data_IF_315881735782
#
_entry.id   IF_315881735782
#
_cell.length_a   1.000
_cell.length_b   1.000
_cell.length_c   1.000
_cell.angle_alpha   90.00
_cell.angle_beta   90.00
_cell.angle_gamma   90.00
#
_symmetry.space_group_name_H-M   'P 1'
#
loop_
_entity.id
_entity.type
_entity.pdbx_description
1 polymer ?
#
# COMPACT_ATOMS: atom_id res chain seq x y z
N UNK A 1 18.06 -0.93 -33.02
CA UNK A 1 18.41 0.19 -31.61
C UNK A 1 17.50 -0.12 -30.59
N UNK A 2 17.98 -0.25 -29.02
CA UNK A 2 17.70 -0.76 -28.18
C UNK A 2 16.05 -0.41 -27.91
N UNK A 3 15.27 -0.78 -27.31
CA UNK A 3 13.75 -0.19 -26.80
C UNK A 3 14.11 0.66 -25.74
N UNK A 4 13.97 1.69 -25.41
CA UNK A 4 13.79 2.52 -23.98
C UNK A 4 13.55 1.90 -22.98
N UNK A 5 13.84 1.61 -21.83
CA UNK A 5 12.69 1.08 -20.47
C UNK A 5 11.80 1.71 -19.94
N UNK A 6 11.09 0.97 -19.53
CA UNK A 6 10.57 1.42 -18.44
C UNK A 6 11.05 1.52 -17.20
N UNK A 7 11.06 2.73 -16.60
CA UNK A 7 11.79 2.90 -15.42
C UNK A 7 11.07 3.07 -14.22
N UNK A 8 10.89 2.03 -13.34
CA UNK A 8 10.07 2.40 -12.11
C UNK A 8 10.44 3.27 -10.54
N UNK A 9 10.26 3.59 -10.32
CA UNK A 9 11.07 4.34 -8.44
C UNK A 9 9.81 3.94 -7.64
N UNK A 10 10.49 3.09 -6.85
CA UNK A 10 9.66 2.33 -5.18
C UNK A 10 10.64 1.93 -4.63
N UNK A 11 9.78 1.67 -3.00
CA UNK A 11 10.34 0.49 -2.08
C UNK A 11 10.22 -0.52 -2.96
N UNK A 12 10.79 -1.71 -2.74
CA UNK A 12 10.72 -3.10 -3.30
C UNK A 12 11.27 -3.93 -2.71
N UNK A 13 11.41 -5.10 -2.60
CA UNK A 13 11.42 -6.62 -2.03
C UNK A 13 13.05 -6.45 -1.77
N UNK A 14 13.64 -6.98 -0.71
CA UNK A 14 12.85 -7.54 0.68
C UNK A 14 12.47 -6.55 1.51
N UNK A 15 12.33 -5.07 1.02
CA UNK A 15 11.82 -4.48 1.94
C UNK A 15 10.35 -4.89 2.08
N UNK A 16 10.23 -5.18 3.80
CA UNK A 16 8.95 -5.54 3.75
C UNK A 16 7.58 -3.94 4.13
N UNK A 17 7.17 -3.61 3.05
CA UNK A 17 6.40 -2.99 3.22
C UNK A 17 5.19 -3.14 1.93
N UNK A 18 3.93 -2.92 2.59
CA UNK A 18 2.91 -3.17 1.42
C UNK A 18 2.92 -2.28 -0.16
N UNK A 19 3.84 -1.24 -0.26
CA UNK A 19 3.99 -0.88 -1.50
C UNK A 19 4.93 -1.87 -2.17
N UNK A 20 6.21 -1.76 -1.77
CA UNK A 20 7.15 -3.64 -2.32
C UNK A 20 6.77 -4.27 -2.48
N UNK A 21 5.79 -4.99 -1.98
CA UNK A 21 4.74 -6.19 -2.16
C UNK A 21 4.31 -5.55 -3.63
N UNK A 22 3.39 -4.76 -3.52
CA UNK A 22 2.48 -4.03 -4.88
C UNK A 22 3.31 -4.02 -6.15
N UNK A 23 4.35 -3.45 -5.71
CA UNK A 23 5.28 -2.96 -6.84
C UNK A 23 6.50 -4.11 -7.34
N UNK A 24 6.66 -4.97 -7.16
CA UNK A 24 7.06 -6.63 -7.41
C UNK A 24 5.71 -6.48 -8.50
N UNK A 25 4.49 -7.12 -7.89
CA UNK A 25 3.82 -7.40 -8.77
C UNK A 25 3.27 -6.74 -10.07
N UNK A 26 3.29 -5.27 -9.97
CA UNK A 26 3.00 -4.28 -11.03
C UNK A 26 4.10 -4.24 -12.10
N UNK A 27 5.31 -4.45 -11.22
CA UNK A 27 6.07 -4.43 -12.44
C UNK A 27 6.20 -6.02 -13.28
N UNK A 28 6.15 -7.11 -12.79
CA UNK A 28 5.67 -8.18 -13.49
C UNK A 28 4.67 -7.90 -14.66
N UNK A 29 3.30 -7.64 -13.79
CA UNK A 29 2.64 -7.07 -14.73
C UNK A 29 2.47 -6.21 -16.54
N UNK A 30 3.48 -5.27 -15.28
CA UNK A 30 3.64 -4.19 -16.78
C UNK A 30 4.78 -5.11 -17.38
N UNK A 31 5.76 -5.72 -17.20
CA UNK A 31 6.81 -6.23 -18.03
C UNK A 31 6.31 -7.49 -19.06
N UNK A 32 5.29 -7.88 -18.33
CA UNK A 32 4.09 -9.10 -19.02
C UNK A 32 3.58 -8.46 -20.33
N UNK A 33 3.06 -6.97 -20.33
CA UNK A 33 2.42 -5.99 -20.90
C UNK A 33 3.54 -5.57 -22.24
N UNK A 34 4.10 -5.37 -21.81
CA UNK A 34 5.78 -4.82 -22.80
C UNK A 34 6.82 -5.59 -22.52
N UNK A 35 6.24 -7.04 -23.22
CA UNK A 35 7.50 -7.93 -23.15
C UNK A 35 8.44 -7.68 -24.28
N UNK A 36 8.75 -6.15 -25.46
CA UNK A 36 9.99 -6.10 -25.34
C UNK A 36 10.54 -4.88 -24.75
N UNK A 37 9.85 -4.38 -24.21
CA UNK A 37 10.87 -3.24 -23.07
C UNK A 37 10.79 -3.89 -21.59
N UNK A 38 12.25 -3.80 -21.53
CA UNK A 38 12.92 -4.37 -20.32
C UNK A 38 12.03 -2.88 -19.03
N UNK A 39 11.59 -3.80 -18.10
CA UNK A 39 11.18 -2.49 -16.93
C UNK A 39 12.23 -3.31 -15.53
N UNK A 40 12.85 -1.88 -15.51
CA UNK A 40 13.82 -1.61 -14.37
C UNK A 40 12.98 -0.67 -13.13
N UNK A 41 13.70 -1.27 -11.73
CA UNK A 41 13.35 -0.50 -10.99
C UNK A 41 14.70 0.21 -10.15
N UNK A 42 14.41 1.40 -9.86
CA UNK A 42 15.24 2.06 -8.60
C UNK A 42 14.63 1.83 -7.49
N UNK A 43 15.50 1.64 -6.75
CA UNK A 43 14.54 1.27 -5.18
C UNK A 43 15.55 2.03 -3.88
N UNK A 44 14.95 1.84 -2.53
CA UNK A 44 15.72 2.19 -1.64
C UNK A 44 16.95 1.00 -1.38
N UNK A 45 17.90 1.56 -0.38
CA UNK A 45 19.39 0.86 -0.84
C UNK A 45 19.22 -0.76 -0.16
N UNK A 46 18.13 -1.33 0.20
CA UNK A 46 17.87 -2.16 0.91
C UNK A 46 17.20 -3.43 -0.47
N UNK A 47 16.68 -2.93 -1.63
CA UNK A 47 16.20 -3.78 -2.42
C UNK A 47 16.99 -3.87 -3.15
N UNK A 48 16.03 -5.71 -3.83
CA UNK A 48 17.35 -6.57 -4.50
C UNK A 48 16.24 -7.39 -5.50
N UNK A 49 17.57 -7.79 -6.60
CA UNK A 49 16.74 -8.50 -7.52
C UNK A 49 17.78 -8.21 -9.07
N UNK A 50 16.81 -8.77 -10.11
CA UNK A 50 17.33 -8.25 -11.31
C UNK A 50 16.93 -7.86 -12.11
N UNK A 51 17.39 -6.49 -12.36
CA UNK A 51 17.31 -5.08 -12.82
C UNK A 51 16.42 -4.23 -11.90
N UNK A 52 17.38 -4.42 -10.73
CA UNK A 52 17.43 -3.27 -9.42
C UNK A 52 18.40 -2.49 -9.08
N UNK A 53 18.26 -1.10 -9.10
CA UNK A 53 19.44 -0.19 -8.77
C UNK A 53 19.24 0.65 -7.47
N UNK A 54 19.56 -0.03 -6.20
CA UNK A 54 19.23 0.79 -5.03
C UNK A 54 19.96 1.22 -4.63
N UNK A 55 19.55 2.68 -5.00
CA UNK A 55 19.96 4.00 -4.60
C UNK A 55 18.91 5.36 -3.82
N UNK A 56 18.11 4.95 -3.16
CA UNK A 56 17.29 5.77 -2.26
C UNK A 56 17.92 5.68 -0.89
N UNK A 57 18.76 6.84 -0.83
CA UNK A 57 19.46 6.46 0.80
C UNK A 57 18.68 7.76 1.48
N UNK A 58 17.82 7.49 2.31
CA UNK A 58 16.91 8.75 3.07
C UNK A 58 18.12 9.17 4.01
N UNK A 59 18.93 8.52 4.71
CA UNK A 59 19.72 9.41 5.07
C UNK A 59 20.57 10.92 4.69
N UNK A 60 20.76 11.11 3.44
CA UNK A 60 20.84 12.50 2.79
C UNK A 60 19.94 12.92 2.28
N UNK A 61 19.80 14.23 2.13
CA UNK A 61 18.77 15.04 2.01
C UNK A 61 18.87 15.13 0.52
N UNK A 62 19.81 14.98 -0.36
CA UNK A 62 19.73 15.36 -1.83
C UNK A 62 19.56 13.54 -2.24
N UNK A 63 18.80 12.58 -1.69
CA UNK A 63 19.15 11.17 -2.31
C UNK A 63 18.14 11.25 -3.80
N UNK A 64 17.47 12.47 -4.13
CA UNK A 64 17.04 12.29 -5.40
C UNK A 64 18.04 12.31 -6.55
N UNK A 65 19.38 13.27 -6.00
CA UNK A 65 20.21 13.67 -7.29
C UNK A 65 20.70 12.02 -7.82
N UNK A 66 21.27 11.36 -7.03
CA UNK A 66 21.51 9.96 -7.75
C UNK A 66 20.23 9.11 -8.41
N UNK A 67 19.40 9.51 -8.33
CA UNK A 67 18.32 8.91 -9.03
C UNK A 67 18.03 9.04 -9.92
N UNK A 68 18.22 10.73 -10.35
CA UNK A 68 17.83 11.68 -11.60
C UNK A 68 19.08 10.90 -12.40
N UNK A 69 20.29 11.06 -12.05
CA UNK A 69 21.38 10.76 -12.60
C UNK A 69 21.15 9.38 -13.50
N UNK A 70 20.34 8.29 -12.29
CA UNK A 70 20.37 6.92 -12.61
C UNK A 70 19.37 6.91 -14.08
N UNK A 71 18.40 7.63 -14.00
CA UNK A 71 17.07 7.86 -14.59
C UNK A 71 17.53 8.52 -16.00
N UNK A 72 18.68 9.82 -16.42
CA UNK A 72 19.28 9.90 -17.39
C UNK A 72 19.95 8.99 -18.16
N UNK A 73 20.64 8.19 -17.14
CA UNK A 73 21.92 7.66 -17.90
C UNK A 73 20.83 6.27 -18.53
N UNK A 74 19.70 5.69 -17.72
CA UNK A 74 18.74 4.94 -18.66
C UNK A 74 18.01 5.00 -19.78
N UNK A 75 18.25 6.41 -19.71
CA UNK A 75 17.52 7.21 -20.93
C UNK A 75 15.76 6.51 -21.14
N UNK A 76 14.97 6.79 -20.41
CA UNK A 76 13.88 5.88 -20.10
C UNK A 76 12.68 6.44 -21.32
N UNK A 77 11.86 5.26 -21.88
CA UNK A 77 10.81 5.94 -22.32
C UNK A 77 9.74 6.58 -21.25
N UNK A 78 9.55 6.24 -20.38
CA UNK A 78 8.56 6.67 -19.15
C UNK A 78 9.11 6.11 -17.53
N UNK A 79 8.92 7.24 -16.50
CA UNK A 79 8.95 7.00 -15.23
C UNK A 79 7.85 6.82 -13.92
N UNK A 80 7.44 5.72 -13.84
CA UNK A 80 6.60 5.54 -13.42
C UNK A 80 7.36 5.70 -11.60
N UNK A 81 6.56 6.27 -10.70
CA UNK A 81 6.88 6.32 -9.46
C UNK A 81 5.79 5.81 -8.60
N UNK A 82 6.03 5.28 -7.43
CA UNK A 82 4.89 4.93 -6.68
C UNK A 82 5.16 5.41 -5.43
N UNK A 83 4.22 6.57 -5.18
CA UNK A 83 4.56 7.04 -3.77
C UNK A 83 3.65 6.72 -2.65
N UNK A 84 4.36 7.10 -1.41
CA UNK A 84 3.79 7.79 -0.03
C UNK A 84 4.92 8.10 0.72
N UNK A 85 3.99 8.84 1.56
CA UNK A 85 5.07 9.97 2.31
C UNK A 85 6.32 9.38 2.97
N UNK A 86 5.91 8.56 3.68
CA UNK A 86 7.10 7.88 4.63
C UNK A 86 8.81 7.60 3.78
N UNK A 87 8.32 6.64 2.92
CA UNK A 87 9.41 6.08 1.93
C UNK A 87 10.34 7.23 1.10
N UNK A 88 9.83 8.70 1.43
CA UNK A 88 10.40 9.89 0.30
C UNK A 88 10.74 11.29 1.45
N UNK A 89 9.99 10.86 2.55
CA UNK A 89 10.31 12.16 3.59
C UNK A 89 12.02 11.68 4.22
N UNK A 90 13.03 12.97 4.32
CA UNK A 90 14.08 13.29 4.77
C UNK A 90 13.70 13.60 6.10
N UNK A 91 14.34 13.13 6.87
CA UNK A 91 14.72 13.40 8.81
C UNK A 91 15.78 13.94 8.96
N UNK A 92 15.53 15.38 9.59
CA UNK A 92 16.78 16.08 9.59
C UNK A 92 17.34 15.37 11.03
N UNK A 93 18.88 15.92 11.84
CA UNK A 93 19.43 15.40 12.72
C UNK A 93 18.22 15.51 14.01
N UNK A 94 17.38 16.57 14.10
CA UNK A 94 16.07 16.43 15.23
C UNK A 94 15.02 15.76 14.79
N UNK A 95 14.63 14.97 13.63
CA UNK A 95 14.01 13.92 13.15
C UNK A 95 12.72 15.18 12.91
N UNK A 96 12.86 16.15 12.34
CA UNK A 96 11.72 17.24 11.67
C UNK A 96 11.97 16.71 10.14
N UNK A 97 11.20 16.47 9.62
CA UNK A 97 10.87 16.02 7.73
C UNK A 97 11.18 16.90 7.15
N UNK A 98 11.12 16.93 6.07
CA UNK A 98 11.35 17.73 4.53
C UNK A 98 9.81 17.94 3.94
N UNK A 99 9.28 17.45 4.43
CA UNK A 99 7.50 17.19 3.88
C UNK A 99 7.96 16.98 2.18
N UNK A 100 8.41 15.79 1.81
CA UNK A 100 8.81 15.32 1.21
C UNK A 100 9.10 16.34 0.03
N UNK A 101 9.98 17.66 -0.38
CA UNK A 101 10.67 18.46 -0.47
C UNK A 101 11.64 17.41 -1.84
N UNK A 102 12.25 16.41 -1.12
CA UNK A 102 13.37 15.46 -1.96
C UNK A 102 12.43 14.84 -3.27
N UNK A 103 11.12 14.55 -2.87
CA UNK A 103 10.58 14.07 -4.08
C UNK A 103 9.96 14.84 -4.84
N UNK A 104 9.77 16.18 -4.93
CA UNK A 104 9.38 17.43 -5.42
C UNK A 104 10.38 17.65 -6.79
N UNK A 105 11.65 17.73 -5.70
CA UNK A 105 13.10 18.04 -6.25
C UNK A 105 13.38 17.07 -7.32
N UNK A 106 13.01 15.83 -7.68
CA UNK A 106 13.37 14.85 -8.40
C UNK A 106 12.46 14.96 -9.34
N UNK A 107 11.03 14.91 -9.24
CA UNK A 107 10.16 15.39 -10.27
C UNK A 107 10.83 16.36 -11.48
N UNK A 108 11.07 17.81 -11.06
CA UNK A 108 11.31 18.61 -11.41
C UNK A 108 12.97 18.20 -12.22
N UNK A 109 13.84 17.44 -11.78
CA UNK A 109 14.65 17.15 -12.11
C UNK A 109 14.53 15.80 -13.24
N UNK A 110 13.90 15.10 -13.62
CA UNK A 110 13.10 14.52 -14.65
C UNK A 110 12.41 14.60 -15.38
N UNK A 111 11.98 15.81 -15.32
CA UNK A 111 10.92 16.50 -16.30
C UNK A 111 11.17 16.38 -17.95
N UNK A 112 12.29 15.85 -18.39
CA UNK A 112 12.58 15.78 -19.56
C UNK A 112 11.66 14.31 -20.42
N UNK A 113 11.51 13.44 -19.26
CA UNK A 113 10.77 12.36 -19.45
C UNK A 113 9.57 12.55 -19.26
N UNK A 114 8.71 11.53 -19.96
CA UNK A 114 6.97 11.20 -19.33
C UNK A 114 7.22 10.48 -17.93
N UNK A 115 6.36 11.38 -16.98
CA UNK A 115 6.66 11.01 -16.03
C UNK A 115 4.99 10.54 -15.39
N UNK A 116 4.74 9.67 -14.30
CA UNK A 116 3.75 8.79 -13.66
C UNK A 116 4.03 8.65 -12.49
N UNK A 117 3.25 8.99 -12.35
CA UNK A 117 3.05 8.68 -9.97
C UNK A 117 1.75 8.49 -9.77
N UNK A 118 1.77 7.38 -9.10
CA UNK A 118 1.00 6.79 -8.00
C UNK A 118 0.98 7.37 -6.89
N UNK A 119 0.25 7.41 -6.01
CA UNK A 119 0.30 8.13 -4.29
C UNK A 119 -1.01 7.08 -3.94
N UNK A 120 0.14 6.44 -2.78
CA UNK A 120 -1.45 5.66 -2.46
C UNK A 120 -1.61 5.46 -1.34
N UNK A 121 -1.24 7.25 -0.89
CA UNK A 121 -1.85 7.16 0.25
C UNK A 121 -2.92 9.03 0.20
N UNK A 122 -4.05 8.84 -0.58
CA UNK A 122 -4.89 9.91 -1.13
C UNK A 122 -6.12 9.67 -0.17
N UNK A 123 -6.34 10.64 0.98
CA UNK A 123 -7.73 10.85 2.45
C UNK A 123 -8.21 11.22 1.43
N UNK A 124 -10.09 10.82 1.39
CA UNK A 124 -10.73 11.04 0.96
C UNK A 124 -11.37 12.44 1.75
N UNK A 125 -11.09 13.07 2.51
CA UNK A 125 -10.65 14.21 2.97
C UNK A 125 -9.32 14.85 3.52
N UNK A 126 -8.99 15.80 2.00
CA UNK A 126 -7.67 15.88 2.52
C UNK A 126 -7.57 16.85 3.20
N UNK A 127 -6.40 17.64 4.00
CA UNK A 127 -6.18 18.37 4.64
C UNK A 127 -5.41 19.32 3.66
N UNK A 128 -5.17 20.44 4.61
CA UNK A 128 -4.38 21.97 3.26
C UNK A 128 -3.42 21.05 3.26
N UNK A 129 -1.87 20.31 3.95
CA UNK A 129 -0.90 19.98 3.77
C UNK A 129 -1.34 19.03 2.54
N UNK A 130 -2.05 18.11 2.46
CA UNK A 130 -2.55 17.28 1.61
C UNK A 130 -2.74 17.52 0.45
N UNK A 131 -3.86 18.75 0.26
CA UNK A 131 -4.65 19.24 -1.23
C UNK A 131 -3.22 19.83 -1.89
N UNK A 132 -2.12 20.52 -1.17
CA UNK A 132 -1.33 21.33 -1.57
C UNK A 132 -0.21 20.32 -2.09
N UNK A 133 0.27 19.30 -1.33
CA UNK A 133 0.83 18.06 -2.01
C UNK A 133 0.42 17.31 -3.21
N UNK A 134 -1.24 17.08 -3.26
CA UNK A 134 -1.54 16.67 -4.61
C UNK A 134 -1.55 18.01 -6.03
N UNK A 135 -1.56 19.08 -5.45
CA UNK A 135 -1.82 20.18 -6.55
C UNK A 135 -0.43 20.38 -6.75
N UNK A 136 0.21 20.08 -6.22
CA UNK A 136 1.99 20.38 -6.65
C UNK A 136 2.67 19.26 -7.55
N UNK A 137 1.96 18.04 -7.00
CA UNK A 137 2.04 16.47 -7.51
C UNK A 137 1.72 16.98 -9.09
N UNK A 138 0.21 16.99 -9.24
CA UNK A 138 -0.29 17.03 -10.37
C UNK A 138 0.28 17.81 -11.29
N UNK A 139 0.95 19.18 -10.81
CA UNK A 139 1.56 20.69 -11.82
C UNK A 139 3.01 19.80 -12.25
N UNK A 140 3.33 19.15 -11.46
CA UNK A 140 5.00 18.22 -12.01
C UNK A 140 4.74 16.46 -12.75
N UNK A 141 3.48 16.24 -12.87
CA UNK A 141 3.04 14.67 -13.22
C UNK A 141 2.36 14.67 -14.78
N UNK A 142 2.83 13.71 -15.87
CA UNK A 142 2.20 13.90 -16.91
C UNK A 142 1.01 13.24 -16.80
N UNK A 143 0.75 11.93 -15.70
CA UNK A 143 -0.34 11.06 -15.37
C UNK A 143 -0.17 11.06 -14.09
N UNK A 144 -1.58 11.34 -13.21
CA UNK A 144 -1.35 10.89 -11.77
C UNK A 144 -2.39 9.68 -11.55
N UNK A 145 -1.37 8.72 -11.02
CA UNK A 145 -2.77 7.36 -10.88
C UNK A 145 -3.52 7.27 -9.33
N UNK A 146 -4.98 7.35 -9.39
CA UNK A 146 -5.84 6.91 -8.21
C UNK A 146 -6.35 5.86 -8.44
N UNK A 147 -5.98 4.75 -7.20
CA UNK A 147 -6.93 3.78 -6.81
C UNK A 147 -7.95 3.43 -6.77
N UNK A 148 -9.53 4.87 -6.60
CA UNK A 148 -10.61 4.80 -6.72
C UNK A 148 -10.87 5.77 -7.36
N UNK A 149 -12.13 5.79 -7.66
CA UNK A 149 -13.05 6.95 -7.83
C UNK A 149 -13.61 7.62 -6.95
N UNK A 150 -13.62 7.51 -5.94
CA UNK A 150 -14.20 8.07 -4.93
C UNK A 150 -12.87 9.17 -4.41
N UNK A 151 -11.76 9.00 -4.73
CA UNK A 151 -10.70 9.67 -4.16
C UNK A 151 -10.91 11.00 -5.31
N UNK A 152 -10.82 10.55 -6.59
CA UNK A 152 -11.19 11.72 -7.28
C UNK A 152 -12.02 12.46 -7.40
N UNK A 153 -13.22 11.66 -7.34
CA UNK A 153 -14.57 12.60 -7.29
C UNK A 153 -14.38 13.30 -6.35
N UNK A 154 -13.58 13.50 -5.06
CA UNK A 154 -13.45 14.31 -3.92
C UNK A 154 -12.64 15.64 -4.15
N UNK A 155 -12.05 15.54 -4.94
CA UNK A 155 -11.12 16.85 -5.30
C UNK A 155 -12.23 17.91 -6.27
N UNK A 156 -12.99 17.45 -6.37
CA UNK A 156 -13.83 18.21 -7.22
C UNK A 156 -14.64 19.09 -6.46
N UNK A 157 -14.69 18.85 -5.01
CA UNK A 157 -15.07 19.75 -3.60
C UNK A 157 -13.85 20.49 -3.18
N UNK A 158 -12.94 19.51 -3.30
CA UNK A 158 -11.73 20.03 -2.34
C UNK A 158 -10.83 21.53 -2.66
N UNK A 159 -10.69 21.05 -4.49
CA UNK A 159 -9.56 21.98 -5.21
C UNK A 159 -10.62 23.22 -5.60
N UNK A 160 -12.07 23.56 -5.84
CA UNK A 160 -12.90 24.47 -5.90
C UNK A 160 -13.17 25.30 -4.46
N UNK A 161 -12.72 24.61 -3.35
CA UNK A 161 -13.27 24.99 -2.27
C UNK A 161 -11.90 26.13 -1.50
N UNK A 162 -10.44 26.01 -2.38
CA UNK A 162 -9.80 26.87 -1.97
C UNK A 162 -9.17 27.63 -3.40
N UNK A 163 -10.43 27.93 -4.84
CA UNK A 163 -10.27 28.63 -5.89
C UNK A 163 -9.08 28.27 -6.68
N UNK A 164 -8.94 26.34 -6.76
CA UNK A 164 -8.08 25.90 -7.72
C UNK A 164 -9.35 25.03 -8.73
N UNK A 165 -8.32 24.65 -10.24
CA UNK A 165 -9.52 24.06 -10.81
C UNK A 165 -8.80 22.50 -10.64
N UNK A 166 -9.73 21.73 -10.71
CA UNK A 166 -9.61 20.37 -10.46
C UNK A 166 -8.68 19.85 -11.61
N UNK A 167 -7.49 19.11 -11.19
CA UNK A 167 -6.45 18.61 -12.28
C UNK A 167 -7.03 17.70 -13.09
N UNK A 168 -6.66 17.76 -14.40
CA UNK A 168 -7.47 17.03 -15.59
C UNK A 168 -6.71 15.50 -15.66
N UNK A 169 -5.20 15.72 -15.50
CA UNK A 169 -4.29 14.51 -15.71
C UNK A 169 -4.35 13.24 -14.53
N UNK A 170 -5.78 13.29 -13.97
CA UNK A 170 -5.87 12.16 -12.72
C UNK A 170 -6.19 10.91 -13.80
N UNK A 171 -6.05 9.67 -13.83
CA UNK A 171 -6.45 8.71 -14.21
C UNK A 171 -6.92 7.72 -12.81
N UNK A 172 -7.70 7.39 -12.91
CA UNK A 172 -8.45 6.10 -11.68
C UNK A 172 -8.00 4.62 -12.35
N UNK A 173 -7.16 3.98 -11.97
CA UNK A 173 -6.48 2.26 -11.82
C UNK A 173 -6.76 1.59 -10.55
N UNK A 174 -7.73 1.05 -10.36
CA UNK A 174 -7.63 0.29 -9.12
C UNK A 174 -6.60 -1.02 -9.15
N UNK A 175 -6.30 -1.11 -7.27
CA UNK A 175 -5.50 -2.28 -7.25
C UNK A 175 -6.51 -3.36 -7.92
N UNK A 176 -5.31 -4.80 -8.57
CA UNK A 176 -5.80 -5.53 -8.60
C UNK A 176 -5.26 -6.62 -7.41
N UNK A 177 -5.76 -8.09 -7.74
CA UNK A 177 -5.75 -9.01 -6.96
C UNK A 177 -4.63 -10.43 -8.49
N UNK A 178 -4.06 -10.73 -7.79
CA UNK A 178 -3.01 -12.05 -8.60
C UNK A 178 -4.12 -13.40 -8.95
N UNK A 179 -4.77 -13.08 -10.39
CA UNK A 179 -5.42 -14.23 -10.82
C UNK A 179 -4.87 -15.63 -10.95
N UNK A 180 -3.62 -16.04 -10.62
CA UNK A 180 -2.88 -16.30 -10.56
C UNK A 180 -2.32 -17.36 -9.00
N UNK A 181 -2.48 -16.55 -8.21
CA UNK A 181 -1.97 -17.02 -6.69
C UNK A 181 -3.96 -16.70 -5.93
N UNK A 182 -4.67 -18.04 -6.54
CA UNK A 182 -5.64 -18.21 -5.92
C UNK A 182 -5.81 -19.68 -5.53
N UNK A 183 -7.06 -19.79 -4.00
CA UNK A 183 -7.48 -20.78 -3.53
C UNK A 183 -9.21 -21.33 -3.85
N UNK A 184 -9.33 -22.21 -4.29
CA UNK A 184 -10.25 -22.18 -4.60
C UNK A 184 -11.36 -22.86 -3.72
N UNK A 185 -12.60 -23.13 -3.17
CA UNK A 185 -13.16 -23.55 -1.55
C UNK A 185 -12.76 -25.16 -1.34
N UNK A 186 -12.29 -25.56 -2.77
CA UNK A 186 -11.92 -27.37 -2.41
C UNK A 186 -10.80 -27.14 -2.18
N UNK A 187 -9.91 -26.58 -2.11
CA UNK A 187 -8.33 -26.84 -1.91
C UNK A 187 -8.55 -26.08 -0.33
N UNK A 188 -9.40 -25.49 0.55
CA UNK A 188 -9.15 -24.95 1.47
C UNK A 188 -9.05 -25.92 3.15
N UNK A 189 -9.83 -27.38 2.75
CA UNK A 189 -9.31 -28.32 3.48
C UNK A 189 -8.11 -28.92 3.51
N UNK A 190 -7.17 -28.98 2.94
CA UNK A 190 -5.70 -29.16 2.58
C UNK A 190 -4.80 -27.60 3.27
N UNK A 191 -5.25 -26.68 2.95
CA UNK A 191 -4.79 -25.42 3.31
C UNK A 191 -5.33 -25.53 4.67
N UNK A 192 -6.16 -25.55 5.23
CA UNK A 192 -6.12 -25.57 6.82
C UNK A 192 -5.15 -26.45 7.73
N UNK A 193 -5.22 -27.94 6.74
CA UNK A 193 -4.33 -28.69 7.61
C UNK A 193 -2.87 -28.27 7.48
N UNK A 194 -2.48 -27.97 6.44
CA UNK A 194 -0.93 -27.39 5.94
C UNK A 194 -0.53 -26.27 6.87
N UNK A 195 -1.41 -24.85 7.58
CA UNK A 195 -1.46 -23.82 7.95
C UNK A 195 -1.72 -24.59 9.52
N UNK A 196 -2.02 -26.14 9.90
CA UNK A 196 -1.82 -26.36 11.07
C UNK A 196 -3.49 -26.27 11.84
N UNK A 197 -4.16 -25.11 11.35
CA UNK A 197 -5.73 -24.86 11.41
C UNK A 197 -6.60 -25.39 12.22
N UNK A 198 -6.69 -27.18 11.60
CA UNK A 198 -7.27 -28.33 12.27
C UNK A 198 -6.88 -28.47 13.57
N UNK A 199 -5.37 -28.46 14.13
CA UNK A 199 -5.33 -28.00 15.49
C UNK A 199 -5.82 -27.15 16.79
N UNK A 200 -6.44 -26.17 15.68
CA UNK A 200 -6.40 -25.42 16.79
C UNK A 200 -7.92 -25.34 17.45
N UNK A 201 -8.79 -26.31 17.19
CA UNK A 201 -10.11 -26.02 17.60
C UNK A 201 -11.22 -25.25 17.02
N UNK A 202 -10.63 -24.60 15.38
CA UNK A 202 -11.58 -23.92 15.04
C UNK A 202 -12.69 -24.29 14.29
N UNK A 203 -13.77 -24.13 14.09
CA UNK A 203 -14.88 -23.87 13.70
C UNK A 203 -14.90 -24.60 12.27
N UNK A 204 -15.40 -25.56 11.44
CA UNK A 204 -15.77 -25.76 10.27
C UNK A 204 -16.08 -24.40 9.14
N UNK A 205 -16.55 -22.88 9.87
CA UNK A 205 -16.71 -22.34 9.52
C UNK A 205 -16.13 -20.70 9.90
N UNK A 206 -15.74 -19.63 9.13
CA UNK A 206 -14.48 -19.00 9.98
C UNK A 206 -14.49 -17.32 9.27
N UNK A 207 -14.66 -16.54 10.08
CA UNK A 207 -14.56 -15.07 9.49
C UNK A 207 -13.29 -14.28 9.85
N UNK A 208 -12.63 -14.58 8.91
CA UNK A 208 -11.60 -13.90 8.89
C UNK A 208 -11.38 -11.94 9.26
N UNK A 209 -10.06 -11.73 10.13
CA UNK A 209 -10.00 -10.47 10.55
C UNK A 209 -8.57 -10.22 10.45
N UNK A 210 -7.78 -9.98 9.60
CA UNK A 210 -6.42 -10.04 9.14
C UNK A 210 -5.72 -8.78 8.44
N UNK A 211 -4.62 -8.37 8.81
CA UNK A 211 -4.12 -7.52 8.65
C UNK A 211 -3.45 -6.83 9.78
N UNK A 212 -2.84 -5.21 9.68
CA UNK A 212 -2.58 -4.84 11.05
C UNK A 212 -3.39 -3.78 11.43
N UNK A 213 -3.01 -4.49 12.85
CA UNK A 213 -3.63 -3.86 14.36
C UNK A 213 -3.47 -2.15 13.98
N UNK A 214 -4.26 -1.30 13.72
CA UNK A 214 -4.16 -0.12 13.94
C UNK A 214 -5.71 0.67 13.75
N UNK A 215 -5.58 1.92 14.13
CA UNK A 215 -6.75 3.02 14.41
C UNK A 215 -7.54 2.95 13.14
N UNK A 216 -7.15 3.26 12.22
CA UNK A 216 -8.07 3.45 10.51
C UNK A 216 -8.77 2.27 10.20
N UNK A 217 -8.13 0.73 10.96
CA UNK A 217 -8.85 -0.24 10.48
C UNK A 217 -9.94 -0.86 11.38
N UNK A 218 -9.74 -0.28 12.82
CA UNK A 218 -11.41 -0.33 12.99
C UNK A 218 -11.21 -1.39 13.49
N UNK A 219 -10.76 -2.01 13.94
CA UNK A 219 -10.76 -3.97 14.52
C UNK A 219 -12.16 -4.17 15.92
N UNK A 220 -12.07 -2.65 16.65
CA UNK A 220 -12.88 -2.51 17.31
C UNK A 220 -14.33 -2.88 17.31
N UNK A 221 -14.79 -2.27 16.52
CA UNK A 221 -16.82 -2.25 15.70
C UNK A 221 -16.71 -3.90 15.34
N UNK A 222 -16.26 -4.66 14.96
CA UNK A 222 -15.96 -6.33 14.60
C UNK A 222 -16.13 -6.65 15.82
N UNK A 223 -15.01 -6.56 17.06
CA UNK A 223 -15.06 -7.17 17.86
C UNK A 223 -15.90 -7.28 19.03
N UNK A 224 -16.27 -5.85 19.35
CA UNK A 224 -17.44 -5.48 20.01
C UNK A 224 -18.93 -6.05 19.44
N UNK A 225 -19.35 -6.45 18.37
CA UNK A 225 -20.30 -6.64 17.92
C UNK A 225 -20.35 -8.58 17.85
N UNK A 226 -19.08 -9.11 17.83
CA UNK A 226 -18.82 -10.54 17.22
C UNK A 226 -19.63 -11.45 18.38
N UNK A 227 -19.93 -11.55 19.61
CA UNK A 227 -20.97 -12.47 20.60
C UNK A 227 -21.94 -12.54 19.90
N UNK A 228 -22.49 -11.36 19.54
CA UNK A 228 -23.87 -11.36 18.97
C UNK A 228 -24.26 -11.51 17.95
N UNK A 229 -23.53 -11.38 17.05
CA UNK A 229 -23.39 -12.08 15.54
C UNK A 229 -23.29 -13.89 15.49
N UNK A 230 -22.31 -14.11 16.54
CA UNK A 230 -22.09 -15.27 16.40
C UNK A 230 -23.41 -16.47 17.55
N UNK A 231 -24.05 -16.12 18.13
CA UNK A 231 -25.05 -16.24 18.70
C UNK A 231 -26.82 -16.05 17.83
N UNK A 232 -26.66 -15.17 16.65
CA UNK A 232 -27.74 -15.13 15.96
C UNK A 232 -27.57 -15.67 14.90
N UNK A 233 -25.71 -16.43 14.36
CA UNK A 233 -25.63 -17.11 13.28
C UNK A 233 -26.40 -18.68 13.58
N UNK A 234 -25.82 -18.54 14.83
CA UNK A 234 -26.56 -20.02 15.57
C UNK A 234 -27.58 -20.28 15.66
N UNK A 235 -28.07 -19.22 16.13
CA UNK A 235 -29.28 -19.02 16.14
C UNK A 235 -30.57 -19.64 15.11
N UNK A 236 -30.23 -19.21 13.88
CA UNK A 236 -30.90 -18.99 12.62
C UNK A 236 -30.82 -20.00 11.96
N UNK A 237 -29.30 -20.73 11.85
CA UNK A 237 -28.59 -21.35 11.63
C UNK A 237 -28.58 -22.61 11.32
N UNK A 238 -27.97 -22.76 13.13
CA UNK A 238 -27.62 -23.88 13.70
C UNK A 238 -26.18 -24.14 13.55
N UNK A 239 -25.36 -23.12 12.19
CA UNK A 239 -23.83 -22.89 12.67
C UNK A 239 -23.04 -22.88 13.22
N UNK A 240 -21.79 -23.21 14.18
CA UNK A 240 -20.81 -22.93 14.71
C UNK A 240 -19.77 -22.02 13.68
N UNK A 241 -19.30 -20.99 13.94
CA UNK A 241 -18.23 -19.97 13.03
C UNK A 241 -17.81 -19.23 14.03
N UNK A 242 -16.57 -19.29 13.58
CA UNK A 242 -15.22 -18.69 14.39
C UNK A 242 -14.94 -17.59 14.13
N UNK A 243 -14.59 -16.26 14.95
CA UNK A 243 -13.99 -15.36 14.50
C UNK A 243 -11.81 -15.55 14.01
N UNK A 244 -11.42 -15.66 13.08
CA UNK A 244 -10.18 -16.04 13.14
C UNK A 244 -9.54 -14.09 12.77
N UNK A 245 -8.43 -13.92 13.85
CA UNK A 245 -8.02 -12.91 13.85
C UNK A 245 -6.64 -13.06 13.68
N UNK A 246 -5.76 -12.61 13.01
CA UNK A 246 -4.43 -12.79 12.73
C UNK A 246 -3.67 -11.51 12.00
N UNK A 247 -3.09 -10.71 13.31
CA UNK A 247 -2.32 -9.52 12.89
C UNK A 247 -1.30 -8.88 13.93
N UNK A 248 -0.50 -8.08 13.46
CA UNK A 248 0.13 -7.60 14.59
C UNK A 248 0.13 -5.54 14.68
N UNK A 249 1.10 -5.26 15.12
CA UNK A 249 0.82 -4.27 15.47
C UNK A 249 2.40 -3.53 14.13
N UNK A 250 2.02 -2.59 13.15
CA UNK A 250 2.79 -2.08 12.70
C UNK A 250 3.79 -0.70 13.01
N UNK A 251 2.73 0.44 13.27
CA UNK A 251 3.48 1.70 14.06
C UNK A 251 3.45 1.67 15.02
N UNK A 252 3.56 2.07 16.29
CA UNK A 252 4.01 2.08 17.32
C UNK A 252 2.86 3.19 18.43
N UNK A 253 2.57 4.37 16.92
CA UNK A 253 1.10 4.76 17.62
C UNK A 253 -0.27 4.58 17.43
N UNK A 254 -0.08 3.30 17.52
CA UNK A 254 -1.40 2.36 17.25
C UNK A 254 -1.45 1.61 18.84
N UNK A 255 -0.16 1.71 19.48
CA UNK A 255 -0.06 0.67 20.55
C UNK A 255 -1.21 0.28 21.30
N UNK A 256 -1.95 1.84 21.50
CA UNK A 256 -2.87 1.59 22.84
C UNK A 256 -4.28 1.00 22.00
N UNK A 257 -4.40 1.17 20.86
CA UNK A 257 -5.34 0.80 19.99
C UNK A 257 -5.10 -1.24 20.01
N UNK A 258 -3.91 -1.37 19.87
CA UNK A 258 -3.27 -3.07 19.12
C UNK A 258 -3.89 -3.40 20.75
N UNK A 259 -2.92 -3.29 21.80
CA UNK A 259 -3.47 -4.12 22.92
C UNK A 259 -4.84 -4.05 23.32
N UNK A 260 -5.58 -2.95 23.47
CA UNK A 260 -7.03 -3.14 23.76
C UNK A 260 -7.98 -4.06 22.78
N UNK A 261 -7.46 -4.46 21.74
CA UNK A 261 -8.25 -5.01 20.61
C UNK A 261 -7.62 -6.53 20.48
N UNK A 262 -6.57 -6.58 21.01
CA UNK A 262 -5.68 -7.98 21.38
C UNK A 262 -6.51 -8.87 22.32
N UNK A 263 -6.67 -7.83 23.16
CA UNK A 263 -7.32 -8.40 24.52
C UNK A 263 -8.44 -8.27 24.24
N UNK A 264 -8.83 -7.84 23.78
CA UNK A 264 -10.95 -8.19 23.26
C UNK A 264 -10.89 -9.57 22.58
N UNK A 265 -9.36 -9.47 21.46
CA UNK A 265 -10.26 -11.23 20.88
C UNK A 265 -9.52 -12.44 21.70
N UNK A 266 -8.56 -12.25 22.66
CA UNK A 266 -8.41 -12.67 23.52
C UNK A 266 -9.47 -13.27 24.54
N UNK A 267 -10.45 -12.55 25.29
CA UNK A 267 -11.66 -12.60 25.73
C UNK A 267 -12.46 -13.75 24.60
N UNK A 268 -12.68 -13.03 23.99
CA UNK A 268 -13.86 -14.09 22.39
C UNK A 268 -13.08 -15.29 22.66
N UNK A 269 -11.71 -15.70 22.52
CA UNK A 269 -10.96 -16.79 22.85
C UNK A 269 -11.36 -17.39 23.70
N UNK A 270 -11.10 -17.12 24.87
CA UNK A 270 -11.72 -18.02 25.95
C UNK A 270 -13.37 -18.07 25.86
N UNK A 271 -13.96 -17.63 25.32
CA UNK A 271 -15.42 -17.51 25.33
C UNK A 271 -15.32 -19.01 24.21
N UNK A 272 -14.00 -19.40 23.31
CA UNK A 272 -14.44 -20.12 22.70
C UNK A 272 -15.03 -19.76 21.36
N UNK A 273 -15.19 -18.62 20.77
CA UNK A 273 -16.20 -18.61 19.68
C UNK A 273 -15.11 -17.41 18.68
N UNK A 274 -13.69 -17.18 19.02
CA UNK A 274 -13.14 -16.63 18.25
C UNK A 274 -11.54 -17.10 18.34
N UNK A 275 -10.33 -17.12 17.58
CA UNK A 275 -8.46 -17.48 17.79
C UNK A 275 -7.63 -16.10 17.37
N UNK A 276 -6.54 -15.87 18.33
CA UNK A 276 -5.63 -15.13 17.83
C UNK A 276 -4.19 -16.05 17.56
N UNK A 277 -3.95 -15.22 16.09
CA UNK A 277 -2.88 -15.87 15.77
C UNK A 277 -1.79 -14.81 15.37
#
# INVERSE_FOLDING_TARGET
>A
MSIKPIVIVSSYPPRLCEIGAFTEEAREFIQKANSQREVLMISHIDGRGQGVFPLIDMSYQDWWKPVAEKIEELDPYAVHLEHQYGPYEYLDNRGIGDGNKGFFTLLEAISDYPIVVEPHTVHGRLRDAEANFIYNLCQRSDVVLFKCHYQKWRLDWTFPGYGWETPRNIMVVPHGSRPDERWGVLEIPELRKELGLDKTGLADHVVGMIGWIQSNKRWDILLSMWEEIHEEIKHRSGQEWDLLAAGTMRDPAHKDDYEEWKDEVLKLEQKGIAHYR
#
